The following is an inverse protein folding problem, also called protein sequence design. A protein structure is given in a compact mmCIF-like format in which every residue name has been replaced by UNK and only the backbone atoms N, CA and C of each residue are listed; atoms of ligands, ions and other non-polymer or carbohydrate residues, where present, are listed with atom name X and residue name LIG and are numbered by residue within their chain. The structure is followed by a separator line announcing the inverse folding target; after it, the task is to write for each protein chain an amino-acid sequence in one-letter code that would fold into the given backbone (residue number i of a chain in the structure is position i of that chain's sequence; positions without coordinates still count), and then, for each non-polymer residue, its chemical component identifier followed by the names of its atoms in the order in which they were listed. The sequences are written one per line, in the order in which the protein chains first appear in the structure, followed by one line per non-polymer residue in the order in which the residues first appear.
data_IF_429113491577
#
_entry.id   IF_429113491577
#
_cell.length_a   1.000
_cell.length_b   1.000
_cell.length_c   1.000
_cell.angle_alpha   90.00
_cell.angle_beta   90.00
_cell.angle_gamma   90.00
#
_symmetry.space_group_name_H-M   'P 1'
#
loop_
_entity.id
_entity.type
_entity.pdbx_description
1 polymer ?
#
# COMPACT_ATOMS: atom_id res chain seq x y z
N UNK A 1 16.70 -0.10 -32.86
CA UNK A 1 17.06 -0.08 -31.35
C UNK A 1 16.77 -0.65 -30.82
N UNK A 2 16.98 -1.77 -29.85
CA UNK A 2 16.50 -2.86 -28.92
C UNK A 2 15.55 -2.25 -27.52
N UNK A 3 14.25 -2.75 -28.06
CA UNK A 3 13.48 -2.27 -27.02
C UNK A 3 13.87 -3.75 -25.82
N UNK A 4 13.28 -2.35 -24.77
CA UNK A 4 14.29 -2.49 -23.30
C UNK A 4 12.84 -3.40 -22.71
N UNK A 5 12.37 -4.47 -22.29
CA UNK A 5 11.65 -5.43 -21.91
C UNK A 5 11.66 -5.11 -20.31
N UNK A 6 10.33 -4.06 -19.78
CA UNK A 6 10.30 -3.34 -18.11
C UNK A 6 9.85 -4.61 -17.12
N UNK A 7 9.72 -5.62 -17.48
CA UNK A 7 9.18 -6.68 -16.73
C UNK A 7 9.91 -7.26 -15.74
N UNK A 8 9.60 -8.40 -15.79
CA UNK A 8 10.31 -9.99 -15.22
C UNK A 8 11.96 -9.58 -15.55
N UNK A 9 12.96 -10.26 -15.19
CA UNK A 9 14.24 -10.57 -15.39
C UNK A 9 14.27 -11.37 -16.90
N UNK A 10 14.68 -11.26 -17.82
CA UNK A 10 14.85 -12.60 -18.90
C UNK A 10 15.25 -14.03 -18.13
N UNK A 11 16.21 -13.72 -17.17
CA UNK A 11 16.93 -14.96 -16.79
C UNK A 11 15.93 -15.69 -15.98
N UNK A 12 15.26 -14.88 -14.91
CA UNK A 12 14.07 -15.54 -14.14
C UNK A 12 12.78 -15.77 -15.21
N UNK A 13 12.22 -15.51 -16.03
CA UNK A 13 11.72 -15.69 -17.43
C UNK A 13 11.81 -17.01 -17.72
N UNK A 14 13.19 -17.14 -18.03
CA UNK A 14 13.91 -18.71 -18.96
C UNK A 14 13.65 -19.33 -17.57
N UNK A 15 13.83 -19.39 -16.19
CA UNK A 15 14.29 -20.08 -15.09
C UNK A 15 12.72 -20.88 -14.87
N UNK A 16 11.48 -19.58 -14.57
CA UNK A 16 10.31 -20.22 -14.44
C UNK A 16 10.07 -21.07 -15.61
N UNK A 17 10.30 -20.91 -16.89
CA UNK A 17 9.86 -22.01 -17.72
C UNK A 17 10.22 -23.24 -17.54
N UNK A 18 11.90 -23.10 -17.49
CA UNK A 18 12.64 -24.43 -17.55
C UNK A 18 11.48 -24.98 -16.31
N UNK A 19 11.41 -24.92 -15.56
CA UNK A 19 10.86 -25.30 -14.09
C UNK A 19 9.50 -25.67 -14.91
N UNK A 20 8.33 -25.22 -15.34
CA UNK A 20 7.34 -25.67 -15.73
C UNK A 20 7.37 -26.54 -16.88
N UNK A 21 8.07 -26.86 -17.88
CA UNK A 21 8.16 -27.74 -18.97
C UNK A 21 9.05 -29.12 -18.52
N UNK A 22 9.12 -30.09 -19.01
CA UNK A 22 9.87 -31.28 -19.41
C UNK A 22 11.50 -30.90 -19.98
N UNK A 23 11.89 -31.82 -19.40
CA UNK A 23 13.51 -31.53 -19.54
C UNK A 23 13.74 -31.46 -20.96
N UNK A 24 13.18 -31.97 -21.63
CA UNK A 24 13.27 -32.02 -23.41
C UNK A 24 13.05 -30.95 -23.85
N UNK A 25 12.04 -30.36 -23.65
CA UNK A 25 11.38 -28.78 -23.94
C UNK A 25 12.77 -27.77 -23.22
N UNK A 26 12.51 -27.39 -22.01
CA UNK A 26 13.03 -26.90 -21.09
C UNK A 26 14.62 -26.79 -21.61
N UNK A 27 15.24 -27.35 -22.21
CA UNK A 27 16.55 -27.39 -23.07
C UNK A 27 17.12 -25.74 -24.21
N UNK A 28 15.62 -25.84 -24.35
CA UNK A 28 15.90 -24.85 -25.49
C UNK A 28 15.53 -23.31 -24.26
N UNK A 29 15.14 -22.79 -23.39
CA UNK A 29 14.59 -21.73 -22.77
C UNK A 29 16.01 -20.93 -21.93
N UNK A 30 16.92 -20.59 -22.45
CA UNK A 30 18.01 -19.84 -22.29
C UNK A 30 17.60 -18.38 -22.00
N UNK A 31 18.55 -17.42 -21.43
CA UNK A 31 18.18 -15.75 -21.48
C UNK A 31 18.59 -15.16 -22.82
N UNK A 32 19.33 -16.05 -23.55
CA UNK A 32 19.33 -15.41 -24.71
C UNK A 32 17.77 -15.77 -25.65
N UNK A 33 17.46 -17.11 -25.48
CA UNK A 33 16.01 -17.09 -26.50
C UNK A 33 15.17 -16.85 -25.97
N UNK A 34 14.77 -15.78 -25.07
CA UNK A 34 13.50 -14.91 -23.83
C UNK A 34 14.18 -13.70 -24.81
N UNK A 35 15.42 -13.49 -24.79
CA UNK A 35 15.66 -12.04 -25.14
C UNK A 35 15.52 -11.78 -26.79
N UNK A 36 15.79 -12.92 -27.49
CA UNK A 36 15.27 -12.92 -29.03
C UNK A 36 14.22 -12.86 -29.38
N UNK A 37 13.05 -13.49 -28.54
CA UNK A 37 11.47 -13.13 -28.63
C UNK A 37 11.43 -11.53 -28.65
N UNK A 38 11.80 -10.48 -27.48
CA UNK A 38 11.70 -9.25 -27.93
C UNK A 38 12.51 -8.59 -28.60
N UNK A 39 13.36 -9.30 -29.45
CA UNK A 39 14.28 -8.45 -31.17
C UNK A 39 13.07 -8.32 -31.96
N UNK A 40 13.39 -7.53 -32.85
CA UNK A 40 12.58 -7.49 -34.44
C UNK A 40 12.34 -8.93 -35.30
N UNK A 41 11.48 -8.97 -35.41
CA UNK A 41 10.86 -10.15 -36.01
C UNK A 41 11.15 -11.37 -35.23
N UNK A 42 11.53 -10.96 -34.08
CA UNK A 42 11.21 -12.05 -32.43
C UNK A 42 9.56 -12.27 -32.42
N UNK A 43 9.35 -13.91 -31.68
CA UNK A 43 7.69 -14.20 -31.70
C UNK A 43 6.70 -12.80 -31.02
N UNK A 44 7.34 -11.70 -30.38
CA UNK A 44 6.50 -11.46 -28.83
C UNK A 44 7.23 -9.87 -29.28
N UNK A 45 7.43 -9.68 -30.35
CA UNK A 45 7.94 -8.09 -30.62
C UNK A 45 6.40 -7.09 -30.83
N UNK A 46 5.73 -7.61 -31.82
CA UNK A 46 4.91 -6.94 -32.09
C UNK A 46 3.87 -6.53 -30.51
N UNK A 47 3.18 -7.82 -30.01
CA UNK A 47 2.93 -7.73 -28.84
C UNK A 47 3.48 -6.87 -27.29
N UNK A 48 4.73 -6.83 -27.70
CA UNK A 48 5.30 -6.22 -26.82
C UNK A 48 5.45 -4.81 -27.16
N UNK A 49 5.70 -4.28 -28.16
CA UNK A 49 5.64 -2.98 -28.88
C UNK A 49 3.97 -2.32 -28.65
N UNK A 50 2.96 -3.13 -29.02
CA UNK A 50 1.90 -2.70 -28.75
C UNK A 50 1.40 -2.17 -27.24
N UNK A 51 1.88 -3.01 -26.28
CA UNK A 51 2.15 -3.10 -24.84
C UNK A 51 2.57 -2.09 -24.46
N UNK A 52 3.84 -1.63 -24.65
CA UNK A 52 4.98 -0.64 -24.55
C UNK A 52 3.51 0.82 -24.88
N UNK A 53 3.29 0.34 -25.80
CA UNK A 53 2.48 2.24 -26.28
C UNK A 53 1.42 1.83 -25.54
N UNK A 54 0.83 1.18 -24.82
CA UNK A 54 -0.29 1.12 -24.62
C UNK A 54 -0.08 1.56 -22.70
N UNK A 55 0.80 1.12 -22.20
CA UNK A 55 1.18 1.47 -21.18
C UNK A 55 1.78 3.16 -21.07
N UNK A 56 2.73 3.46 -21.51
CA UNK A 56 2.82 5.00 -22.31
C UNK A 56 2.00 6.14 -22.30
N UNK A 57 0.91 5.47 -22.55
CA UNK A 57 -0.75 5.66 -22.98
C UNK A 57 -1.07 6.34 -21.31
N UNK A 58 -1.15 4.65 -21.05
CA UNK A 58 -1.67 5.10 -19.60
C UNK A 58 -1.12 6.06 -18.39
N UNK A 59 0.30 5.68 -18.29
CA UNK A 59 1.35 6.31 -18.05
C UNK A 59 1.16 8.15 -17.84
N UNK A 60 1.19 8.65 -19.32
CA UNK A 60 0.51 10.28 -19.47
C UNK A 60 -0.38 10.40 -19.02
N UNK A 61 -2.00 9.66 -18.78
CA UNK A 61 -2.72 10.07 -18.77
C UNK A 61 -2.94 10.58 -17.13
N UNK A 62 -2.33 9.15 -16.48
CA UNK A 62 -2.30 9.78 -14.63
C UNK A 62 -1.17 10.43 -14.40
N UNK A 63 -0.24 11.03 -15.43
CA UNK A 63 1.11 12.11 -14.95
C UNK A 63 -0.22 13.36 -14.84
N UNK A 64 -1.07 13.87 -15.94
CA UNK A 64 -2.05 14.60 -16.21
C UNK A 64 -3.53 14.71 -14.83
N UNK A 65 -3.56 13.26 -14.57
CA UNK A 65 -4.46 13.30 -13.44
C UNK A 65 -4.05 13.79 -12.25
N UNK A 66 -3.00 13.57 -11.96
CA UNK A 66 -2.03 13.80 -10.76
C UNK A 66 -1.57 15.25 -10.71
N UNK A 67 -0.99 15.34 -11.57
CA UNK A 67 -0.74 17.41 -11.88
C UNK A 67 -2.31 18.09 -11.52
N UNK A 68 -3.26 17.48 -11.88
CA UNK A 68 -4.41 18.30 -12.07
C UNK A 68 -5.07 18.24 -10.50
N UNK A 69 -4.99 16.92 -9.50
CA UNK A 69 -4.95 16.46 -8.73
C UNK A 69 -4.51 17.20 -7.41
N UNK A 70 -2.81 17.66 -7.88
CA UNK A 70 -2.21 18.31 -6.97
C UNK A 70 -2.71 19.79 -7.12
N UNK A 71 -3.01 20.34 -8.51
CA UNK A 71 -3.15 21.76 -8.35
C UNK A 71 -4.20 21.87 -7.82
N UNK A 72 -5.57 21.24 -7.35
CA UNK A 72 -6.83 21.55 -6.95
C UNK A 72 -6.74 21.13 -5.63
N UNK A 73 -5.64 20.01 -4.74
CA UNK A 73 -5.19 20.47 -3.26
C UNK A 73 -4.45 21.77 -3.13
N UNK A 74 -3.56 22.17 -3.89
CA UNK A 74 -2.97 23.61 -3.71
C UNK A 74 -3.68 24.71 -3.14
N UNK A 75 -4.95 24.75 -4.48
CA UNK A 75 -6.00 25.42 -4.39
C UNK A 75 -6.62 25.93 -3.20
N UNK A 76 -7.22 24.59 -2.90
CA UNK A 76 -7.78 24.17 -1.22
C UNK A 76 -7.30 24.79 -0.39
N UNK A 77 -6.02 24.45 -0.02
CA UNK A 77 -5.14 24.35 0.68
C UNK A 77 -4.29 26.00 0.81
N UNK A 78 -4.83 26.75 -0.10
CA UNK A 78 -4.57 28.11 0.17
C UNK A 78 -5.23 29.01 0.27
N UNK A 79 -6.72 28.67 -0.31
CA UNK A 79 -7.87 28.86 0.20
C UNK A 79 -8.00 29.09 1.49
N UNK A 80 -8.12 27.77 2.28
CA UNK A 80 -8.40 27.56 3.61
C UNK A 80 -6.93 28.78 4.97
N UNK A 81 -5.77 28.75 3.89
CA UNK A 81 -4.66 29.05 4.87
C UNK A 81 -5.19 30.98 4.72
N UNK A 82 -5.85 31.65 3.73
CA UNK A 82 -5.97 32.34 3.39
C UNK A 82 -7.43 32.99 4.62
N UNK A 83 -8.57 31.94 4.63
CA UNK A 83 -9.87 32.06 5.26
C UNK A 83 -9.43 32.39 6.88
N UNK A 84 -8.29 31.46 7.14
CA UNK A 84 -7.67 31.17 8.51
C UNK A 84 -6.48 32.60 9.04
N UNK A 85 -5.52 33.22 7.88
CA UNK A 85 -5.43 34.52 7.80
C UNK A 85 -6.11 35.31 8.20
N UNK A 86 -7.03 35.64 7.41
CA UNK A 86 -8.20 36.84 7.68
C UNK A 86 -9.18 36.41 9.13
N UNK A 87 -9.36 34.94 9.57
CA UNK A 87 -10.00 34.74 10.97
C UNK A 87 -8.90 35.06 11.96
N UNK A 88 -7.99 35.26 11.73
CA UNK A 88 -6.60 35.91 12.88
C UNK A 88 -6.78 37.20 12.90
N UNK A 89 -6.29 37.79 11.48
CA UNK A 89 -6.36 39.27 11.52
C UNK A 89 -7.77 40.12 11.96
N UNK A 90 -8.40 39.54 11.84
CA UNK A 90 -10.19 40.14 12.29
C UNK A 90 -10.73 39.74 13.38
N UNK A 91 -10.03 38.37 14.40
CA UNK A 91 -10.49 38.19 15.63
C UNK A 91 -9.94 39.03 16.54
N UNK A 92 -10.94 39.48 17.68
CA UNK A 92 -10.51 40.23 18.80
C UNK A 92 -10.46 38.92 20.25
N UNK A 93 -10.70 37.59 19.09
CA UNK A 93 -11.46 36.19 20.35
C UNK A 93 -10.31 35.36 20.18
N UNK A 94 -9.61 35.17 21.23
CA UNK A 94 -8.66 34.22 21.24
C UNK A 94 -8.73 32.56 21.12
N UNK A 95 -10.22 32.53 21.01
CA UNK A 95 -10.47 30.86 20.67
C UNK A 95 -10.59 30.83 19.76
N UNK A 96 -10.78 31.50 18.40
CA UNK A 96 -10.73 31.78 17.27
C UNK A 96 -9.67 31.46 16.33
N UNK A 97 -8.49 32.25 17.02
CA UNK A 97 -7.05 32.01 16.53
C UNK A 97 -6.18 30.44 16.93
N UNK A 98 -6.75 30.18 18.08
CA UNK A 98 -6.47 29.00 18.59
C UNK A 98 -6.62 28.20 17.82
N UNK A 99 -8.23 27.80 17.68
CA UNK A 99 -8.85 27.42 16.36
C UNK A 99 -8.14 27.11 14.49
N UNK A 100 -7.79 28.08 14.70
CA UNK A 100 -7.00 28.41 12.85
C UNK A 100 -5.89 27.70 13.24
N UNK A 101 -4.67 27.91 14.49
CA UNK A 101 -3.14 28.17 14.82
C UNK A 101 -3.25 26.19 14.75
N UNK A 102 -4.36 25.24 15.41
CA UNK A 102 -4.66 24.00 15.74
C UNK A 102 -4.90 23.70 14.44
N UNK A 103 -5.58 24.05 13.55
CA UNK A 103 -6.18 23.98 11.82
C UNK A 103 -4.50 23.60 11.16
N UNK A 104 -4.26 24.43 11.10
CA UNK A 104 -2.54 24.90 10.79
C UNK A 104 -1.56 23.65 11.39
N UNK A 105 -1.65 23.55 12.35
CA UNK A 105 -0.70 22.10 12.56
C UNK A 105 -1.20 21.41 12.10
N UNK A 106 -2.22 20.63 12.63
CA UNK A 106 -2.79 19.30 11.83
C UNK A 106 -2.61 19.08 10.43
N UNK A 107 -2.52 19.86 10.05
CA UNK A 107 -2.09 20.40 8.45
C UNK A 107 -0.59 19.47 7.75
N UNK A 108 0.37 20.69 8.98
CA UNK A 108 1.35 20.96 8.66
C UNK A 108 2.12 19.54 9.44
N UNK A 109 1.87 18.89 10.48
CA UNK A 109 2.38 17.75 11.10
C UNK A 109 1.79 16.41 11.03
N UNK A 110 0.81 16.49 10.70
CA UNK A 110 -0.47 15.36 10.78
C UNK A 110 -1.41 15.27 11.77
N UNK A 111 -2.39 15.03 11.72
CA UNK A 111 -3.23 14.96 13.13
C UNK A 111 -2.57 14.06 14.22
N UNK A 112 -2.53 14.32 14.93
CA UNK A 112 -1.88 13.48 16.02
C UNK A 112 -2.74 12.34 15.92
N UNK A 113 -2.34 10.86 16.23
CA UNK A 113 -2.66 9.38 16.22
C UNK A 113 -3.43 9.77 17.38
N UNK A 114 -5.10 9.41 17.56
CA UNK A 114 -5.77 9.39 18.29
C UNK A 114 -5.62 8.38 19.24
N UNK A 115 -5.24 8.53 20.47
CA UNK A 115 -5.14 8.26 22.00
C UNK A 115 -6.26 7.22 21.97
N UNK A 116 -5.58 5.59 21.09
CA UNK A 116 -6.51 4.52 21.59
C UNK A 116 -7.13 4.60 22.95
N UNK A 117 -8.53 4.97 23.12
CA UNK A 117 -9.05 5.08 24.18
C UNK A 117 -8.88 3.44 24.62
N UNK A 118 -8.20 3.07 25.45
CA UNK A 118 -8.38 1.29 26.53
C UNK A 118 -9.68 2.08 27.41
N UNK A 119 -10.46 1.02 26.77
CA UNK A 119 -11.82 0.88 27.14
C UNK A 119 -11.97 0.46 28.50
N UNK A 120 -11.57 0.96 29.82
CA UNK A 120 -11.58 0.60 31.07
C UNK A 120 -12.35 -0.52 31.01
N UNK A 121 -13.07 -1.30 30.11
CA UNK A 121 -14.34 -2.03 30.64
C UNK A 121 -13.75 -3.35 30.02
N UNK A 122 -12.40 -3.35 29.06
CA UNK A 122 -11.81 -4.88 28.71
C UNK A 122 -10.83 -5.58 30.27
N UNK A 123 -11.12 -6.59 30.66
CA UNK A 123 -10.46 -7.28 31.52
C UNK A 123 -9.19 -7.58 31.08
N UNK A 124 -7.95 -7.42 32.24
CA UNK A 124 -6.83 -6.92 32.12
C UNK A 124 -6.39 -8.45 31.70
N UNK A 125 -5.35 -8.42 30.45
CA UNK A 125 -4.42 -9.58 30.35
C UNK A 125 -4.39 -10.68 31.27
N UNK A 126 -3.90 -10.26 32.82
CA UNK A 126 -3.81 -11.05 33.85
C UNK A 126 -5.15 -11.56 34.22
N UNK A 127 -6.35 -10.92 34.43
CA UNK A 127 -7.15 -11.36 34.77
C UNK A 127 -7.75 -12.63 33.93
N UNK A 128 -7.68 -12.16 32.47
CA UNK A 128 -8.09 -13.43 31.33
C UNK A 128 -7.46 -14.62 31.49
N UNK A 129 -6.38 -14.28 31.82
CA UNK A 129 -5.00 -15.40 31.87
C UNK A 129 -5.51 -16.26 33.25
N UNK A 130 -5.78 -15.73 34.45
CA UNK A 130 -6.60 -16.27 35.19
C UNK A 130 -7.71 -17.02 35.21
N UNK A 131 -8.49 -16.64 34.24
CA UNK A 131 -9.86 -17.13 34.33
C UNK A 131 -9.57 -18.36 33.11
N UNK A 132 -8.56 -18.43 32.42
CA UNK A 132 -8.74 -19.40 31.60
C UNK A 132 -7.59 -20.50 32.40
N UNK A 133 -6.88 -20.29 33.44
CA UNK A 133 -5.97 -21.18 33.93
C UNK A 133 -7.50 -22.21 34.85
N UNK A 134 -8.34 -20.86 35.77
CA UNK A 134 -9.37 -21.72 36.47
C UNK A 134 -10.30 -22.50 35.78
N UNK A 135 -10.70 -22.38 34.35
CA UNK A 135 -11.67 -23.22 33.59
C UNK A 135 -10.68 -24.49 33.44
N UNK A 136 -9.22 -24.25 32.57
CA UNK A 136 -8.56 -25.70 33.13
C UNK A 136 -8.09 -26.92 33.80
N UNK A 137 -8.05 -25.86 35.52
CA UNK A 137 -8.34 -26.97 36.36
C UNK A 137 -9.46 -27.43 36.64
N UNK A 138 -11.11 -27.32 36.15
CA UNK A 138 -12.60 -27.30 36.18
C UNK A 138 -12.42 -28.42 35.12
N UNK A 139 -11.97 -28.13 34.00
CA UNK A 139 -11.88 -29.20 32.86
C UNK A 139 -11.21 -30.65 33.44
N UNK A 140 -9.92 -30.23 34.01
CA UNK A 140 -9.19 -31.09 34.71
C UNK A 140 -10.31 -32.32 36.18
N UNK A 141 -10.85 -31.83 36.53
CA UNK A 141 -11.11 -32.30 37.53
C UNK A 141 -12.45 -32.76 37.29
N UNK A 142 -13.16 -32.49 36.29
CA UNK A 142 -14.53 -33.32 35.58
C UNK A 142 -13.64 -34.30 34.97
N UNK A 143 -12.48 -34.89 34.09
CA UNK A 143 -12.38 -35.60 33.74
C UNK A 143 -11.54 -36.62 34.58
N UNK A 144 -11.13 -36.33 35.77
CA UNK A 144 -10.21 -37.04 36.51
C UNK A 144 -11.78 -37.77 37.43
N UNK A 145 -12.86 -37.47 37.46
CA UNK A 145 -14.03 -37.97 37.73
C UNK A 145 -14.81 -39.11 37.05
N UNK A 146 -14.89 -39.08 35.86
CA UNK A 146 -15.29 -39.69 34.59
C UNK A 146 -14.66 -41.29 34.57
N UNK A 147 -13.55 -41.38 35.36
CA UNK A 147 -12.48 -42.82 35.52
C UNK A 147 -12.73 -43.48 36.61
N UNK A 148 -13.41 -43.24 37.75
CA UNK A 148 -13.97 -44.00 38.65
C UNK A 148 -14.93 -44.74 38.80
#
# INVERSE_FOLDING_TARGET
MAMKYRGTPYKDIAEKLTERFSKEVSRGFSDQTIKDWFKLGGTLHEDYRTYETEIDEVERENLIIIKKMGARIREENFRIANEMLVALIGSENDNVKLGAIRELLDRVEGKPKEAISVDDKRPSYEEMIRQLEREEEEYKKRNENEDD
#
